data_IF_666836134299
#
_entry.id   IF_666836134299
#
_cell.length_a   1.000
_cell.length_b   1.000
_cell.length_c   1.000
_cell.angle_alpha   90.00
_cell.angle_beta   90.00
_cell.angle_gamma   90.00
#
_symmetry.space_group_name_H-M   'P 1'
#
loop_
_entity.id
_entity.type
_entity.pdbx_description
1 polymer ?
#
# COMPACT_ATOMS: atom_id res chain seq x y z
N UNK A 1 -1.45 21.79 1.97
CA UNK A 1 -0.98 21.48 3.29
C UNK A 1 -0.08 20.52 3.16
N UNK A 2 0.72 20.10 2.97
CA UNK A 2 1.58 18.92 3.20
C UNK A 2 1.67 18.18 4.59
N UNK A 3 1.11 17.26 4.74
CA UNK A 3 1.17 17.13 5.91
C UNK A 3 2.30 16.03 6.03
N UNK A 4 3.20 16.32 6.98
CA UNK A 4 4.26 15.77 7.55
C UNK A 4 4.07 14.12 8.30
N UNK A 5 4.86 13.23 7.56
CA UNK A 5 4.80 11.89 8.42
C UNK A 5 6.26 11.99 9.11
N UNK A 6 6.28 12.25 10.09
CA UNK A 6 7.60 11.64 10.90
C UNK A 6 7.56 10.23 11.50
N UNK A 7 8.04 9.38 10.23
CA UNK A 7 8.69 7.62 10.34
C UNK A 7 9.85 7.92 10.32
N UNK A 8 10.54 6.93 10.56
CA UNK A 8 11.76 6.43 10.39
C UNK A 8 11.85 4.89 11.13
N UNK A 9 12.79 4.41 10.27
CA UNK A 9 13.05 2.57 10.57
C UNK A 9 13.69 3.21 12.45
N UNK A 10 13.38 2.09 13.26
CA UNK A 10 13.86 2.07 15.03
C UNK A 10 15.07 1.38 14.89
N UNK A 11 15.70 0.51 13.49
CA UNK A 11 16.43 -0.43 13.68
C UNK A 11 17.88 -0.52 12.17
N UNK A 12 18.85 -1.16 11.71
CA UNK A 12 19.46 -1.09 10.46
C UNK A 12 19.23 -1.71 9.32
N UNK A 13 18.09 -2.97 10.12
CA UNK A 13 17.21 -3.69 9.11
C UNK A 13 15.63 -3.71 9.07
N UNK A 14 15.09 -2.47 9.30
CA UNK A 14 13.51 -2.12 9.33
C UNK A 14 13.65 -1.18 8.16
N UNK A 15 12.69 -1.31 6.91
CA UNK A 15 12.15 -0.14 6.03
C UNK A 15 10.67 0.25 6.44
N UNK A 16 10.61 1.74 6.90
CA UNK A 16 9.58 1.92 6.95
C UNK A 16 9.24 2.85 5.76
N UNK A 17 7.72 2.41 5.32
CA UNK A 17 6.90 3.21 4.35
C UNK A 17 5.45 3.81 4.86
N UNK A 18 5.31 4.87 5.04
CA UNK A 18 4.12 5.46 5.48
C UNK A 18 3.48 6.80 4.21
N UNK A 19 2.31 6.78 3.81
CA UNK A 19 1.52 7.90 2.86
C UNK A 19 -0.18 8.20 3.21
N UNK A 20 0.25 9.26 2.93
CA UNK A 20 -1.14 9.28 3.62
C UNK A 20 -2.21 9.52 1.93
N UNK A 21 -3.82 8.73 2.25
CA UNK A 21 -4.38 8.69 1.08
C UNK A 21 -5.46 9.17 1.33
N UNK A 22 -6.13 9.99 0.81
CA UNK A 22 -6.89 11.10 0.56
C UNK A 22 -8.71 9.90 0.16
N UNK A 23 -8.49 8.69 1.18
CA UNK A 23 -9.68 8.09 0.93
C UNK A 23 -10.34 7.31 2.22
N UNK A 24 -11.59 7.33 2.38
CA UNK A 24 -11.98 6.10 3.80
C UNK A 24 -11.10 4.96 4.16
N UNK A 25 -10.96 4.90 5.51
CA UNK A 25 -9.92 3.68 5.84
C UNK A 25 -10.60 2.52 5.25
N UNK A 26 -11.90 2.06 5.03
CA UNK A 26 -12.88 1.06 4.58
C UNK A 26 -12.28 0.68 3.03
N UNK A 27 -12.12 1.79 2.28
CA UNK A 27 -11.56 1.46 0.61
C UNK A 27 -9.91 1.12 0.31
N UNK A 28 -9.20 1.92 1.63
CA UNK A 28 -7.87 1.48 1.20
C UNK A 28 -7.77 0.07 1.69
N UNK A 29 -8.63 -0.51 3.32
CA UNK A 29 -8.72 -1.71 3.66
C UNK A 29 -8.93 -2.74 2.47
N UNK A 30 -9.80 -2.33 1.79
CA UNK A 30 -10.02 -3.36 0.78
C UNK A 30 -9.20 -3.45 -0.82
N UNK A 31 -8.42 -2.01 -1.07
CA UNK A 31 -7.17 -2.18 -1.83
C UNK A 31 -6.28 -3.28 -1.23
N UNK A 32 -6.22 -3.93 -0.40
CA UNK A 32 -5.29 -4.30 0.15
C UNK A 32 -5.85 -6.07 0.45
N UNK A 33 -7.13 -6.28 0.52
CA UNK A 33 -7.83 -7.43 1.03
C UNK A 33 -8.49 -8.14 0.05
N UNK A 34 -8.82 -7.51 -1.14
CA UNK A 34 -9.95 -8.33 -2.25
C UNK A 34 -8.79 -7.92 -3.58
N UNK A 35 -8.58 -9.64 -3.80
CA UNK A 35 -8.13 -9.78 -4.75
C UNK A 35 -7.78 -9.12 -6.08
N UNK A 36 -9.36 -8.81 -6.78
CA UNK A 36 -9.88 -8.26 -7.54
C UNK A 36 -9.04 -6.84 -7.52
N UNK A 37 -8.82 -6.09 -6.75
CA UNK A 37 -8.00 -5.06 -6.12
C UNK A 37 -6.83 -4.84 -6.22
N UNK A 38 -6.56 -5.41 -5.63
CA UNK A 38 -4.59 -5.88 -5.43
C UNK A 38 -3.90 -6.12 -7.23
N UNK A 39 -5.15 -6.48 -7.52
CA UNK A 39 -4.19 -6.49 -9.15
C UNK A 39 -3.78 -5.49 -10.01
N UNK A 40 -4.86 -4.47 -9.33
CA UNK A 40 -4.72 -3.36 -10.18
C UNK A 40 -3.89 -2.23 -9.76
N UNK A 41 -2.76 -2.30 -8.71
CA UNK A 41 -2.28 -1.45 -8.21
C UNK A 41 -0.98 -1.65 -7.78
N UNK A 42 -0.56 -2.95 -7.14
CA UNK A 42 0.25 -3.48 -6.54
C UNK A 42 1.64 -3.47 -7.28
N UNK A 43 2.12 -4.03 -8.44
CA UNK A 43 3.13 -3.67 -9.22
C UNK A 43 3.55 -2.02 -9.76
N UNK A 44 4.54 -1.89 -9.48
CA UNK A 44 4.53 -0.80 -10.42
C UNK A 44 4.78 -1.03 -12.35
N UNK A 45 4.41 0.08 -13.02
CA UNK A 45 4.48 -0.36 -14.82
C UNK A 45 6.11 -0.11 -14.86
N UNK A 46 6.47 -0.70 -15.82
CA UNK A 46 5.41 -1.69 -16.42
C UNK A 46 5.15 -2.59 -15.81
N UNK A 47 5.66 -3.52 -14.92
CA UNK A 47 5.03 -4.56 -14.69
C UNK A 47 3.45 -4.40 -14.20
N UNK A 48 2.70 -5.98 -13.98
CA UNK A 48 1.21 -5.71 -13.80
C UNK A 48 1.57 -7.04 -12.71
N UNK A 49 0.16 -7.14 -12.08
CA UNK A 49 0.04 -8.43 -11.24
C UNK A 49 -1.21 -9.13 -11.73
N UNK A 50 -0.47 -10.10 -12.22
CA UNK A 50 -1.75 -10.79 -12.99
C UNK A 50 -2.65 -11.74 -12.72
N UNK A 51 -2.38 -12.66 -10.54
CA UNK A 51 -3.35 -13.08 -9.98
C UNK A 51 -2.58 -12.56 -8.66
N UNK A 52 -3.57 -12.86 -7.69
CA UNK A 52 -3.91 -12.35 -6.09
C UNK A 52 -4.75 -13.25 -5.69
N UNK A 53 -3.92 -13.71 -4.48
CA UNK A 53 -4.83 -14.56 -3.81
C UNK A 53 -4.78 -14.57 -2.29
N UNK A 54 -5.74 -14.36 -1.00
CA UNK A 54 -6.20 -14.02 0.01
C UNK A 54 -5.91 -15.38 1.00
N UNK A 55 -5.51 -15.77 1.72
CA UNK A 55 -5.49 -16.94 2.72
C UNK A 55 -6.90 -16.74 3.67
#
# INVERSE_FOLDING_TARGET
>A
MTTKLDIAPSSDRELVLARIIDAPRENVYRCWTEPKLVTQWFAPKPWTTPRAEMD
#
